data_IF_538666279749
#
_entry.id   IF_538666279749
#
_cell.length_a   1.000
_cell.length_b   1.000
_cell.length_c   1.000
_cell.angle_alpha   90.00
_cell.angle_beta   90.00
_cell.angle_gamma   90.00
#
_symmetry.space_group_name_H-M   'P 1'
#
loop_
_entity.id
_entity.type
_entity.pdbx_description
1 polymer ?
#
# COMPACT_ATOMS: atom_id res chain seq x y z
N UNK A 1 0.86 -4.25 11.15
CA UNK A 1 0.03 -4.61 10.28
C UNK A 1 0.48 -4.60 9.10
N UNK A 2 -0.05 -5.06 7.82
CA UNK A 2 0.11 -4.33 6.66
C UNK A 2 -1.36 -4.45 6.03
N UNK A 3 -1.75 -3.26 5.37
CA UNK A 3 -2.80 -2.55 4.82
C UNK A 3 -2.85 -2.22 3.29
N UNK A 4 -3.75 -2.83 2.32
CA UNK A 4 -3.41 -2.59 0.98
C UNK A 4 -4.82 -1.60 1.01
N UNK A 5 -4.37 -0.16 0.29
CA UNK A 5 -5.05 0.73 0.11
C UNK A 5 -5.33 0.94 -1.51
N UNK A 6 -7.07 1.41 -1.52
CA UNK A 6 -7.13 1.81 -2.75
C UNK A 6 -6.83 2.88 -3.34
N UNK A 7 -6.71 3.60 -4.48
CA UNK A 7 -6.26 4.87 -4.83
C UNK A 7 -6.92 5.53 -5.70
N UNK A 8 -7.38 7.06 -5.50
CA UNK A 8 -8.35 7.96 -6.72
C UNK A 8 -7.92 7.18 -8.19
N UNK A 9 -8.95 7.08 -9.22
CA UNK A 9 -8.72 6.90 -10.31
C UNK A 9 -8.77 8.17 -11.34
N UNK A 10 -8.50 9.24 -11.11
CA UNK A 10 -8.75 10.86 -11.63
C UNK A 10 -8.31 11.79 -10.47
N UNK A 11 -9.38 11.54 -9.83
CA UNK A 11 -10.09 12.78 -9.00
C UNK A 11 -9.88 12.82 -7.60
N UNK A 12 -8.82 13.22 -7.20
CA UNK A 12 -8.08 13.56 -5.46
C UNK A 12 -8.73 13.24 -4.37
N UNK A 13 -10.26 13.88 -4.90
CA UNK A 13 -11.01 13.91 -3.68
C UNK A 13 -11.98 12.34 -3.54
N UNK A 14 -11.97 11.81 -4.04
CA UNK A 14 -12.05 10.50 -4.19
C UNK A 14 -11.76 9.44 -2.80
N UNK A 15 -10.40 10.11 -2.55
CA UNK A 15 -9.70 9.22 -1.59
C UNK A 15 -10.47 9.45 -0.30
N UNK A 16 -10.36 8.11 0.69
CA UNK A 16 -11.76 7.76 1.71
C UNK A 16 -10.82 8.31 2.52
N UNK A 17 -11.42 9.17 4.05
CA UNK A 17 -11.10 9.81 5.24
C UNK A 17 -10.02 8.31 6.03
N UNK A 18 -10.39 7.09 5.50
CA UNK A 18 -9.78 5.88 6.53
C UNK A 18 -8.73 5.90 5.71
N UNK A 19 -8.43 6.04 4.27
CA UNK A 19 -6.92 5.64 3.20
C UNK A 19 -6.15 6.98 4.01
N UNK A 20 -6.53 8.39 4.16
CA UNK A 20 -6.05 9.51 4.69
C UNK A 20 -5.00 9.22 6.12
N UNK A 21 -5.98 8.99 6.85
CA UNK A 21 -5.69 8.18 8.54
C UNK A 21 -4.42 6.59 8.32
N UNK A 22 -4.92 6.22 7.61
CA UNK A 22 -3.99 4.91 7.28
C UNK A 22 -2.99 5.28 6.95
N UNK A 23 -2.21 6.46 5.53
CA UNK A 23 -1.75 6.76 4.79
C UNK A 23 -0.56 8.12 5.56
N UNK A 24 -1.40 8.52 6.65
CA UNK A 24 -0.85 9.49 8.06
C UNK A 24 -0.03 8.44 8.94
N UNK A 25 -0.16 7.58 9.35
CA UNK A 25 0.15 6.83 10.64
C UNK A 25 1.28 5.62 10.02
N UNK A 26 1.60 5.44 8.85
CA UNK A 26 2.43 4.41 8.37
C UNK A 26 3.29 4.56 8.61
N UNK A 27 4.58 3.71 8.95
CA UNK A 27 5.76 4.05 8.86
C UNK A 27 6.22 3.31 7.85
N UNK A 28 6.16 2.87 6.54
CA UNK A 28 6.91 2.64 5.13
C UNK A 28 5.43 2.84 4.56
N UNK A 29 5.69 3.56 3.63
CA UNK A 29 4.56 3.00 2.00
C UNK A 29 5.39 2.47 1.49
N UNK A 30 4.24 1.75 0.50
CA UNK A 30 5.41 1.16 -1.02
C UNK A 30 4.18 1.65 -2.19
N UNK A 31 4.86 2.21 -2.83
CA UNK A 31 3.71 2.16 -4.40
C UNK A 31 4.31 1.21 -5.66
N UNK A 32 3.76 1.01 -6.74
CA UNK A 32 4.64 0.83 -7.98
C UNK A 32 5.16 2.11 -8.77
N UNK A 33 4.71 3.14 -9.12
CA UNK A 33 5.36 4.92 -8.99
C UNK A 33 4.95 5.56 -8.09
N UNK A 34 6.65 5.83 -7.18
CA UNK A 34 6.67 6.74 -6.21
C UNK A 34 6.07 8.27 -6.74
N UNK A 35 6.04 8.52 -8.18
CA UNK A 35 6.21 10.06 -7.97
C UNK A 35 4.56 10.13 -8.35
N UNK A 36 3.72 9.13 -8.32
CA UNK A 36 2.20 9.38 -9.15
C UNK A 36 2.01 9.07 -7.03
N UNK A 37 2.51 8.66 -6.27
CA UNK A 37 2.22 8.33 -4.92
C UNK A 37 2.65 9.60 -4.42
N UNK A 38 3.80 10.34 -4.57
CA UNK A 38 4.14 11.47 -4.13
C UNK A 38 2.87 13.09 -4.48
N UNK A 39 2.40 13.06 -5.28
CA UNK A 39 1.09 13.68 -5.61
C UNK A 39 -0.09 13.47 -4.95
N UNK A 40 -0.43 12.46 -4.57
CA UNK A 40 -0.97 12.15 -3.26
C UNK A 40 -0.85 12.07 -2.41
N UNK A 41 0.31 11.95 -1.51
CA UNK A 41 1.07 12.31 -0.43
C UNK A 41 0.66 13.79 -0.39
N UNK A 42 1.26 14.67 -1.02
CA UNK A 42 1.44 16.14 -1.04
C UNK A 42 -0.19 16.58 -1.09
N UNK A 43 -0.88 16.03 -1.80
CA UNK A 43 -2.13 16.52 -1.98
C UNK A 43 -3.11 16.55 -0.61
N UNK A 44 -2.60 15.15 0.28
CA UNK A 44 -3.12 14.81 1.87
C UNK A 44 -2.30 15.74 2.50
N UNK A 45 -1.14 15.74 2.14
CA UNK A 45 -0.18 17.09 3.23
C UNK A 45 0.28 15.96 4.18
N UNK A 46 0.63 14.70 3.54
CA UNK A 46 1.46 13.84 4.37
C UNK A 46 2.94 13.65 3.56
N UNK A 47 4.04 14.11 4.85
CA UNK A 47 5.16 13.95 4.49
C UNK A 47 6.06 12.31 4.30
N UNK A 48 5.27 11.45 4.83
CA UNK A 48 5.82 10.16 4.89
C UNK A 48 6.33 9.75 3.41
N UNK A 49 7.82 9.15 3.74
CA UNK A 49 8.56 8.44 2.15
C UNK A 49 8.13 7.16 2.03
N UNK A 50 8.03 7.30 0.47
CA UNK A 50 7.17 6.07 -0.52
C UNK A 50 8.49 5.71 -0.99
N UNK A 51 8.59 4.29 -1.12
CA UNK A 51 9.39 2.98 -1.68
C UNK A 51 8.66 2.71 -2.76
N UNK A 52 9.48 2.20 -3.97
CA UNK A 52 9.10 1.66 -4.96
C UNK A 52 8.58 0.17 -4.79
N UNK A 53 7.30 -0.65 -5.10
CA UNK A 53 6.98 -2.01 -5.37
C UNK A 53 6.55 -2.03 -6.51
N UNK A 54 7.49 -3.01 -7.66
CA UNK A 54 6.71 -3.11 -8.81
C UNK A 54 6.98 -4.72 -9.18
N UNK A 55 6.59 -5.19 -10.06
CA UNK A 55 6.57 -6.36 -10.75
C UNK A 55 8.10 -7.10 -10.62
N UNK A 56 9.25 -6.18 -10.82
CA UNK A 56 11.26 -6.46 -11.00
C UNK A 56 11.13 -6.67 -9.70
N UNK A 57 10.78 -5.92 -8.52
CA UNK A 57 11.28 -5.89 -7.33
C UNK A 57 10.23 -6.29 -6.49
N UNK A 58 9.46 -7.08 -6.62
CA UNK A 58 8.18 -7.70 -6.09
C UNK A 58 8.52 -8.50 -4.77
N UNK A 59 9.68 -9.92 -5.45
CA UNK A 59 10.05 -10.84 -4.22
C UNK A 59 10.98 -10.10 -3.34
N UNK A 60 11.70 -9.31 -3.26
CA UNK A 60 13.02 -8.87 -2.96
C UNK A 60 12.33 -7.63 -1.98
N UNK A 61 11.25 -7.35 -1.97
CA UNK A 61 10.51 -5.92 -1.56
C UNK A 61 9.33 -7.23 -0.35
N UNK A 62 8.76 -8.21 -0.65
CA UNK A 62 7.68 -8.38 -0.29
C UNK A 62 8.86 -9.74 1.12
N UNK A 63 10.04 -10.14 1.05
CA UNK A 63 10.70 -10.71 1.94
C UNK A 63 11.00 -9.70 2.56
N UNK A 64 11.49 -8.69 2.54
CA UNK A 64 11.81 -7.22 3.47
C UNK A 64 10.61 -7.18 4.55
N UNK A 65 9.26 -6.87 3.48
CA UNK A 65 8.31 -6.49 4.44
C UNK A 65 7.59 -7.60 5.06
N UNK A 66 7.84 -8.78 4.96
CA UNK A 66 7.23 -9.98 6.18
C UNK A 66 7.94 -9.87 7.01
N UNK A 67 9.60 -9.70 6.21
CA UNK A 67 10.99 -10.05 7.75
C UNK A 67 10.62 -8.96 8.86
N UNK A 68 9.72 -7.37 8.28
CA UNK A 68 9.82 -6.69 9.24
C UNK A 68 8.95 -6.66 10.05
N UNK A 69 7.69 -7.28 9.59
CA UNK A 69 6.35 -7.83 10.29
C UNK A 69 6.55 -8.64 11.26
N UNK A 70 7.18 -9.68 11.22
CA UNK A 70 7.32 -10.96 12.01
C UNK A 70 8.44 -10.25 13.35
N UNK A 71 9.30 -8.99 12.89
CA UNK A 71 10.29 -8.52 13.77
C UNK A 71 9.50 -7.65 14.81
N UNK A 72 8.62 -7.08 13.80
CA UNK A 72 7.76 -5.86 14.95
C UNK A 72 6.39 -6.06 14.48
N UNK A 73 5.53 -6.59 15.65
CA UNK A 73 3.77 -6.53 15.66
C UNK A 73 3.14 -5.43 15.06
N UNK A 74 3.75 -4.51 15.62
CA UNK A 74 3.18 -2.88 15.68
C UNK A 74 3.71 -2.25 14.45
N UNK A 75 4.21 -2.67 13.61
CA UNK A 75 4.72 -2.41 12.75
C UNK A 75 3.88 -1.77 11.55
N UNK A 76 3.44 -0.55 11.48
CA UNK A 76 2.35 -0.25 10.55
C UNK A 76 2.39 -0.07 8.92
N UNK A 77 2.64 -1.17 8.10
CA UNK A 77 3.14 -0.91 6.56
C UNK A 77 2.03 -0.99 5.81
N UNK A 78 1.77 0.38 4.58
CA UNK A 78 1.36 0.27 3.37
C UNK A 78 1.50 0.37 2.21
N UNK A 79 0.83 -0.39 1.50
CA UNK A 79 1.08 -0.25 -0.33
C UNK A 79 -0.70 0.26 -0.45
N UNK A 80 0.17 1.24 -1.54
CA UNK A 80 -1.27 1.61 -2.61
C UNK A 80 -0.74 1.37 -3.96
N UNK A 81 -1.68 1.23 -4.72
CA UNK A 81 -1.93 1.36 -6.39
C UNK A 81 -1.62 2.69 -6.73
N UNK A 82 -1.53 2.61 -8.05
CA UNK A 82 -0.89 4.11 -9.10
C UNK A 82 -2.58 4.46 -9.03
N UNK A 83 -3.60 3.91 -8.98
CA UNK A 83 -4.77 4.21 -9.49
C UNK A 83 -5.79 3.01 -9.19
N UNK A 84 -6.72 3.42 -8.20
CA UNK A 84 -7.83 2.20 -8.44
C UNK A 84 -7.34 0.88 -6.63
N UNK A 85 -7.63 -0.05 -6.89
CA UNK A 85 -7.51 -1.02 -5.87
C UNK A 85 -6.05 -1.67 -6.00
N UNK A 86 -5.38 -1.93 -5.35
CA UNK A 86 -3.74 -2.80 -5.10
C UNK A 86 -4.12 -4.07 -5.67
N UNK A 87 -3.27 -5.13 -6.01
CA UNK A 87 -3.69 -6.55 -6.00
C UNK A 87 -4.33 -6.99 -6.93
N UNK A 88 -5.22 -6.30 -7.81
CA UNK A 88 -6.21 -6.63 -9.03
C UNK A 88 -5.03 -6.66 -10.31
N UNK A 89 -4.41 -5.89 -10.77
CA UNK A 89 -3.68 -5.82 -11.95
C UNK A 89 -2.18 -5.46 -11.00
N UNK A 90 -1.69 -4.99 -9.98
CA UNK A 90 -0.99 -4.43 -9.85
C UNK A 90 -0.09 -5.56 -8.91
N UNK A 91 1.35 -5.79 -8.74
CA UNK A 91 2.45 -6.27 -7.55
C UNK A 91 1.36 -6.37 -6.29
N UNK A 92 1.74 -7.49 -5.79
CA UNK A 92 0.80 -7.58 -4.48
C UNK A 92 0.39 -9.04 -3.68
N UNK A 93 -0.06 -9.88 -4.86
CA UNK A 93 -0.84 -10.94 -4.86
C UNK A 93 0.14 -11.87 -3.72
N UNK A 94 1.84 -12.30 -4.71
CA UNK A 94 2.92 -12.78 -4.24
C UNK A 94 2.51 -12.06 -2.56
N UNK A 95 3.22 -10.74 -2.19
CA UNK A 95 3.02 -10.40 -0.81
C UNK A 95 1.97 -10.83 0.10
N UNK A 96 0.55 -11.21 -0.56
CA UNK A 96 -0.91 -11.25 0.43
C UNK A 96 -0.19 -12.92 0.60
N UNK A 97 0.04 -13.66 -0.33
CA UNK A 97 0.05 -15.26 0.08
C UNK A 97 1.61 -15.33 1.26
N UNK A 98 2.24 -14.55 1.22
CA UNK A 98 3.67 -14.84 2.11
C UNK A 98 2.79 -14.35 3.21
N UNK A 99 2.18 -13.14 3.58
CA UNK A 99 1.25 -12.88 4.59
C UNK A 99 0.51 -13.84 5.37
N UNK A 100 -0.12 -14.78 4.44
CA UNK A 100 -1.28 -16.27 4.73
C UNK A 100 -0.26 -16.87 5.13
N UNK A 101 0.75 -17.08 4.36
CA UNK A 101 1.86 -18.44 4.88
C UNK A 101 2.32 -18.26 6.50
N UNK A 102 2.59 -17.17 6.85
CA UNK A 102 3.11 -16.70 7.66
C UNK A 102 2.18 -15.86 9.08
N UNK A 103 0.96 -16.11 8.99
CA UNK A 103 -0.08 -15.60 9.78
C UNK A 103 0.19 -13.94 9.90
N UNK A 104 0.59 -13.45 9.27
CA UNK A 104 0.83 -12.32 9.31
C UNK A 104 -0.62 -11.64 9.14
N UNK A 105 -1.09 -10.53 10.19
CA UNK A 105 -2.27 -9.57 9.73
C UNK A 105 -1.95 -8.38 8.54
N UNK A 106 -3.38 -8.53 7.72
CA UNK A 106 -3.06 -7.63 6.70
C UNK A 106 -4.50 -7.27 6.38
N UNK A 107 -5.29 -6.18 5.96
CA UNK A 107 -6.28 -5.23 6.04
C UNK A 107 -6.31 -4.59 4.34
N UNK A 108 -8.08 -4.92 3.95
CA UNK A 108 -8.29 -3.89 2.74
C UNK A 108 -8.95 -2.91 3.19
N UNK A 109 -8.46 -1.43 2.47
CA UNK A 109 -8.69 -0.50 2.69
C UNK A 109 -9.29 -0.06 1.47
N UNK A 110 -10.89 -0.21 1.59
CA UNK A 110 -11.46 -0.07 0.24
C UNK A 110 -11.51 1.35 -0.37
N UNK A 111 -12.02 1.79 -1.97
CA UNK A 111 -11.49 2.97 -2.39
C UNK A 111 -12.33 2.68 -3.98
N UNK A 112 -11.75 3.59 -4.79
CA UNK A 112 -12.30 3.11 -5.92
C UNK A 112 -11.75 1.96 -6.80
N UNK A 113 -12.16 1.63 -7.55
CA UNK A 113 -12.41 0.94 -8.86
C UNK A 113 -12.73 1.33 -9.75
N UNK A 114 -12.05 0.80 -10.61
CA UNK A 114 -12.14 1.40 -12.23
C UNK A 114 -13.18 0.45 -12.66
N UNK A 115 -13.63 -0.90 -12.34
CA UNK A 115 -14.52 -2.18 -12.86
C UNK A 115 -15.86 -1.91 -12.09
N UNK A 116 -15.95 -1.20 -11.44
CA UNK A 116 -17.83 -1.08 -10.65
C UNK A 116 -17.90 0.49 -9.92
#
# INVERSE_FOLDING_TARGET
MLNLISTPIGNLNDISLRAIEALKSADYIFAEDTRNAKKLLNFIDCRSKCSSFHEHNEKKVTNLIVKKLIEDQNLEIVIISDAGTPAISDPGYHLIQECINHKINFSHIPGPSSII
#
